data_IF_232008398571
#
_entry.id   IF_232008398571
#
_cell.length_a   1.000
_cell.length_b   1.000
_cell.length_c   1.000
_cell.angle_alpha   90.00
_cell.angle_beta   90.00
_cell.angle_gamma   90.00
#
_symmetry.space_group_name_H-M   'P 1'
#
loop_
_entity.id
_entity.type
_entity.pdbx_description
1 polymer ?
#
# COMPACT_ATOMS: atom_id res chain seq x y z
N UNK A 1 -14.85 2.66 -1.60
CA UNK A 1 -14.97 2.80 -0.49
C UNK A 1 -16.41 2.72 -0.37
N UNK A 2 -16.95 2.51 0.49
CA UNK A 2 -18.67 2.88 0.86
C UNK A 2 -19.03 2.16 2.30
N UNK A 3 -19.52 3.19 3.48
CA UNK A 3 -20.39 3.15 4.67
C UNK A 3 -21.07 2.44 4.54
N UNK A 4 -21.54 1.46 5.23
CA UNK A 4 -22.46 0.47 5.79
C UNK A 4 -23.15 0.47 7.52
N UNK A 5 -23.95 0.65 7.66
CA UNK A 5 -24.87 1.15 8.57
C UNK A 5 -25.57 0.22 9.21
N UNK A 6 -26.60 0.01 10.06
CA UNK A 6 -26.89 -0.39 11.08
C UNK A 6 -26.16 -1.88 11.25
N UNK A 7 -25.25 -2.03 11.45
CA UNK A 7 -24.62 -2.76 11.93
C UNK A 7 -24.54 -3.58 13.47
N UNK A 8 -25.12 -2.03 14.22
CA UNK A 8 -25.23 -2.73 15.57
C UNK A 8 -26.78 -3.26 15.92
N UNK A 9 -27.69 -3.25 15.17
CA UNK A 9 -28.88 -3.86 14.80
C UNK A 9 -28.58 -5.58 14.22
N UNK A 10 -28.03 -5.97 13.62
CA UNK A 10 -27.75 -7.37 12.86
C UNK A 10 -27.43 -8.36 14.13
N UNK A 11 -28.26 -9.23 14.19
CA UNK A 11 -28.53 -10.49 14.82
C UNK A 11 -28.61 -11.83 14.11
N UNK A 12 -27.47 -12.13 13.89
CA UNK A 12 -27.06 -13.20 12.92
C UNK A 12 -27.30 -14.74 13.57
N UNK A 13 -28.38 -15.55 12.93
CA UNK A 13 -28.36 -17.10 13.00
C UNK A 13 -26.84 -17.30 14.00
N UNK A 14 -27.66 -18.26 15.17
CA UNK A 14 -26.37 -18.86 16.22
C UNK A 14 -25.47 -20.13 15.13
N UNK A 15 -24.41 -19.61 15.30
CA UNK A 15 -23.77 -20.55 14.35
C UNK A 15 -24.77 -22.32 14.60
N UNK A 16 -25.26 -22.78 13.43
CA UNK A 16 -25.00 -24.52 14.34
C UNK A 16 -24.19 -24.99 14.72
N UNK A 17 -24.77 -25.37 16.33
CA UNK A 17 -23.94 -26.07 17.11
C UNK A 17 -23.63 -27.75 16.20
N UNK A 18 -22.15 -27.85 15.67
CA UNK A 18 -21.47 -28.72 15.17
C UNK A 18 -21.92 -29.98 15.62
N UNK A 19 -22.93 -30.61 15.76
CA UNK A 19 -23.24 -32.19 16.27
C UNK A 19 -21.45 -32.93 16.30
N UNK A 20 -21.63 -33.21 17.37
CA UNK A 20 -20.47 -34.22 17.89
C UNK A 20 -20.25 -35.11 16.99
N UNK A 21 -19.75 -35.45 15.93
CA UNK A 21 -19.42 -36.44 14.84
C UNK A 21 -18.98 -38.04 15.57
N UNK A 22 -19.89 -38.75 16.04
CA UNK A 22 -19.62 -40.13 16.68
C UNK A 22 -18.41 -41.22 16.50
N UNK A 23 -17.83 -40.56 14.49
CA UNK A 23 -17.00 -40.97 14.71
C UNK A 23 -15.57 -40.60 14.76
N UNK A 24 -15.01 -39.50 15.47
CA UNK A 24 -13.81 -39.10 15.76
C UNK A 24 -13.52 -39.49 17.13
N UNK A 25 -13.98 -40.56 17.65
CA UNK A 25 -13.48 -40.37 18.83
C UNK A 25 -12.02 -42.13 18.82
N UNK A 26 -11.79 -42.43 17.91
CA UNK A 26 -11.28 -43.46 17.28
C UNK A 26 -9.76 -43.25 16.92
N UNK A 27 -8.93 -42.19 17.13
CA UNK A 27 -7.38 -42.25 16.94
C UNK A 27 -6.50 -41.11 18.05
N UNK A 28 -6.12 -42.08 18.84
CA UNK A 28 -5.26 -41.08 19.74
C UNK A 28 -4.03 -40.85 19.77
N UNK A 29 -3.09 -39.59 19.30
CA UNK A 29 -1.77 -39.86 19.74
C UNK A 29 -1.06 -38.36 19.73
N UNK A 30 -0.41 -38.15 20.10
CA UNK A 30 0.09 -36.75 20.31
C UNK A 30 0.60 -35.75 18.91
N UNK A 31 0.12 -34.46 18.57
CA UNK A 31 0.71 -33.24 18.50
C UNK A 31 -0.88 -32.75 17.96
N UNK A 32 -0.36 -30.44 19.16
CA UNK A 32 -1.77 -29.57 18.78
C UNK A 32 -2.01 -30.09 17.50
N UNK A 33 -3.03 -30.34 17.23
CA UNK A 33 -4.48 -29.89 16.14
C UNK A 33 -4.03 -28.28 15.92
N UNK A 34 -3.50 -27.64 14.87
CA UNK A 34 -4.10 -26.17 14.79
C UNK A 34 -5.33 -26.45 15.25
N UNK A 35 -6.07 -24.98 15.55
CA UNK A 35 -7.24 -25.09 15.91
C UNK A 35 -8.04 -25.18 14.55
N UNK A 36 -9.46 -26.15 14.36
CA UNK A 36 -10.17 -26.05 13.09
C UNK A 36 -10.66 -24.52 12.52
N UNK A 37 -10.01 -23.71 11.04
CA UNK A 37 -10.48 -22.51 10.94
C UNK A 37 -12.34 -22.18 11.13
N UNK A 38 -12.15 -21.26 12.30
CA UNK A 38 -13.40 -21.20 12.65
C UNK A 38 -14.17 -20.36 11.42
N UNK A 39 -15.27 -20.94 10.87
CA UNK A 39 -16.32 -20.49 10.17
C UNK A 39 -16.09 -18.85 10.59
N UNK A 40 -16.10 -18.23 9.01
CA UNK A 40 -15.36 -17.17 8.75
C UNK A 40 -16.49 -16.16 9.48
N UNK A 41 -16.18 -15.10 10.12
CA UNK A 41 -17.46 -14.65 10.99
C UNK A 41 -17.92 -13.33 9.54
N UNK A 42 -19.59 -13.71 9.64
CA UNK A 42 -19.93 -12.80 8.68
C UNK A 42 -19.55 -11.48 8.94
N UNK A 43 -19.75 -10.61 9.61
CA UNK A 43 -19.27 -9.51 10.29
C UNK A 43 -17.99 -9.26 10.06
N UNK A 44 -17.16 -9.65 9.66
CA UNK A 44 -15.84 -9.25 8.83
C UNK A 44 -15.90 -8.79 7.57
N UNK A 45 -16.54 -9.35 6.98
CA UNK A 45 -17.33 -8.84 5.41
C UNK A 45 -17.90 -6.90 5.35
N UNK A 46 -18.15 -6.92 6.80
CA UNK A 46 -18.81 -5.45 6.94
C UNK A 46 -17.62 -4.28 7.27
N UNK A 47 -16.51 -4.89 7.46
CA UNK A 47 -15.56 -3.39 7.49
C UNK A 47 -15.24 -3.27 8.86
N UNK A 48 -14.11 -2.37 9.27
CA UNK A 48 -14.35 -2.18 10.84
C UNK A 48 -14.96 -0.75 11.22
N UNK A 49 -15.48 -0.61 12.41
CA UNK A 49 -15.90 0.38 13.03
C UNK A 49 -15.60 2.36 12.46
N UNK A 50 -16.53 2.86 12.11
CA UNK A 50 -16.68 4.45 12.16
C UNK A 50 -16.40 4.97 13.60
N UNK A 51 -16.38 5.96 13.58
CA UNK A 51 -16.81 6.85 14.80
C UNK A 51 -18.38 7.11 15.01
N UNK A 52 -18.90 7.28 13.87
CA UNK A 52 -20.50 6.77 14.17
C UNK A 52 -20.85 5.58 14.34
N UNK A 53 -21.98 5.79 15.55
CA UNK A 53 -22.50 4.33 15.73
C UNK A 53 -23.28 3.51 15.02
N UNK A 54 -22.98 2.34 15.05
CA UNK A 54 -23.80 1.30 14.02
C UNK A 54 -23.23 0.92 12.67
N UNK A 55 -21.93 2.40 12.26
CA UNK A 55 -21.67 2.19 11.35
C UNK A 55 -20.07 2.22 10.55
N UNK A 56 -20.02 1.11 9.86
CA UNK A 56 -18.24 0.24 9.23
C UNK A 56 -18.49 1.31 7.62
N UNK A 57 -17.21 1.30 8.01
CA UNK A 57 -16.28 1.45 6.78
C UNK A 57 -15.30 0.54 6.28
N UNK A 58 -16.48 0.28 4.66
CA UNK A 58 -16.16 -0.71 3.99
C UNK A 58 -14.87 -0.71 2.82
N UNK A 59 -13.51 -1.27 3.35
CA UNK A 59 -12.48 -0.83 1.75
C UNK A 59 -13.00 -1.68 0.83
N UNK A 60 -12.64 -1.14 -0.35
CA UNK A 60 -12.62 -2.37 -1.79
C UNK A 60 -11.39 -1.69 -2.46
N UNK A 61 -10.53 -3.19 -2.79
CA UNK A 61 -9.51 -2.64 -3.65
C UNK A 61 -9.86 -2.89 -5.53
N UNK A 62 -9.93 -1.71 -6.27
CA UNK A 62 -10.14 -2.11 -7.93
C UNK A 62 -8.72 -3.05 -8.49
N UNK A 63 -8.95 -2.85 -9.62
CA UNK A 63 -7.75 -3.60 -10.73
C UNK A 63 -6.82 -2.69 -10.83
N UNK A 64 -5.63 -3.52 -11.43
CA UNK A 64 -4.71 -2.20 -11.69
C UNK A 64 -5.07 -2.17 -13.26
N UNK A 65 -5.48 -0.53 -13.79
CA UNK A 65 -5.73 0.44 -14.12
C UNK A 65 -5.30 1.22 -14.81
N UNK A 66 -5.43 2.05 -16.09
CA UNK A 66 -4.84 3.50 -16.31
C UNK A 66 -5.61 4.51 -15.81
N UNK A 67 -5.12 4.89 -15.05
CA UNK A 67 -5.31 6.11 -14.13
C UNK A 67 -5.90 7.72 -14.82
N UNK A 68 -5.19 7.41 -16.19
CA UNK A 68 -5.45 8.84 -17.14
C UNK A 68 -6.59 8.65 -18.40
N UNK A 69 -6.82 7.64 -18.11
CA UNK A 69 -7.93 7.69 -19.48
C UNK A 69 -9.35 7.52 -18.25
N UNK A 70 -10.21 8.37 -18.85
CA UNK A 70 -11.48 9.40 -17.94
C UNK A 70 -12.69 7.94 -18.85
N UNK A 71 -12.39 7.41 -19.77
CA UNK A 71 -13.39 6.29 -20.22
C UNK A 71 -13.24 5.30 -19.22
N UNK A 72 -11.78 4.28 -19.13
CA UNK A 72 -11.76 3.35 -17.90
C UNK A 72 -12.19 4.09 -16.19
N UNK A 73 -11.88 5.24 -16.17
CA UNK A 73 -11.91 5.53 -14.98
C UNK A 73 -13.51 5.63 -14.59
N UNK A 74 -14.09 6.27 -15.64
CA UNK A 74 -15.75 6.47 -15.55
C UNK A 74 -16.58 5.10 -15.32
N UNK A 75 -16.02 3.98 -16.45
CA UNK A 75 -16.07 2.85 -16.65
C UNK A 75 -16.31 1.93 -15.03
N UNK A 76 -14.94 2.08 -14.76
CA UNK A 76 -14.65 1.54 -12.93
C UNK A 76 -15.54 1.92 -12.35
N UNK A 77 -16.03 3.46 -11.97
CA UNK A 77 -16.86 3.76 -10.82
C UNK A 77 -18.20 2.70 -11.07
N UNK A 78 -18.93 3.45 -12.57
CA UNK A 78 -19.73 2.97 -12.73
C UNK A 78 -20.05 0.67 -12.04
N UNK A 79 -18.90 1.07 -12.31
CA UNK A 79 -19.21 -1.18 -12.21
C UNK A 79 -18.48 -1.22 -10.86
N UNK A 80 -17.65 -0.55 -9.77
CA UNK A 80 -17.48 -0.27 -8.64
C UNK A 80 -18.95 -0.24 -7.58
N UNK A 81 -19.69 1.20 -8.18
CA UNK A 81 -20.41 1.35 -7.14
C UNK A 81 -21.73 0.20 -7.52
N UNK A 82 -22.23 -0.64 -8.95
CA UNK A 82 -22.93 -1.75 -9.00
C UNK A 82 -22.38 -3.17 -7.92
N UNK A 83 -21.16 -3.07 -7.82
CA UNK A 83 -20.78 -4.27 -7.16
C UNK A 83 -21.08 -3.88 -5.67
N UNK A 84 -20.23 -2.96 -4.87
CA UNK A 84 -21.16 -2.32 -4.27
C UNK A 84 -22.52 -2.72 -3.31
N UNK A 85 -23.76 -1.94 -4.01
CA UNK A 85 -24.68 -2.51 -4.45
C UNK A 85 -25.43 -4.07 -3.92
N UNK A 86 -24.81 -4.80 -5.25
CA UNK A 86 -24.80 -5.81 -5.36
C UNK A 86 -24.19 -6.96 -4.30
N UNK A 87 -22.94 -6.55 -3.66
CA UNK A 87 -22.51 -7.35 -2.49
C UNK A 87 -23.23 -6.90 -1.25
N UNK A 88 -24.39 -5.59 -1.18
CA UNK A 88 -24.72 -5.68 -0.19
C UNK A 88 -26.24 -5.90 -0.33
N UNK A 89 -26.89 -6.48 -1.26
CA UNK A 89 -27.93 -7.26 -1.41
C UNK A 89 -28.05 -8.37 -0.96
N UNK A 90 -26.57 -9.06 -1.70
CA UNK A 90 -26.03 -10.23 -1.25
C UNK A 90 -26.14 -10.46 0.48
N UNK A 91 -25.83 -9.84 1.18
CA UNK A 91 -25.54 -9.49 2.42
C UNK A 91 -26.70 -9.47 3.47
N UNK A 92 -27.53 -8.73 2.91
CA UNK A 92 -28.90 -8.25 3.63
C UNK A 92 -29.97 -9.68 2.92
N UNK A 93 -29.26 -10.76 1.88
CA UNK A 93 -30.43 -12.35 1.41
C UNK A 93 -29.61 -13.11 2.97
N UNK A 94 -28.88 -12.77 3.73
CA UNK A 94 -29.07 -13.68 5.13
C UNK A 94 -30.03 -13.08 5.62
N UNK A 95 -30.07 -14.39 6.81
CA UNK A 95 -31.08 -14.11 8.08
C UNK A 95 -30.33 -13.33 8.83
N UNK A 96 -31.21 -11.94 9.33
CA UNK A 96 -30.49 -11.20 10.26
C UNK A 96 -29.30 -10.14 10.20
N UNK A 97 -29.65 -10.01 8.97
CA UNK A 97 -28.71 -8.81 8.06
C UNK A 97 -29.69 -8.00 6.87
N UNK A 98 -31.10 -8.12 7.03
CA UNK A 98 -31.71 -7.49 6.48
C UNK A 98 -32.18 -5.82 6.65
N UNK A 99 -31.56 -5.62 7.63
CA UNK A 99 -31.43 -4.19 7.91
C UNK A 99 -30.22 -3.66 7.73
N UNK A 100 -29.68 -4.04 7.05
CA UNK A 100 -28.53 -3.28 6.28
C UNK A 100 -28.61 -2.35 5.18
N UNK A 101 -27.87 -1.32 5.48
CA UNK A 101 -28.56 -0.44 4.42
C UNK A 101 -26.84 0.27 4.16
N UNK A 102 -27.24 0.99 2.66
CA UNK A 102 -25.80 1.17 2.04
C UNK A 102 -25.80 3.13 3.02
N UNK A 103 -25.14 3.90 3.43
CA UNK A 103 -25.10 4.71 3.91
C UNK A 103 -24.52 5.66 2.97
N UNK A 104 -23.24 5.68 2.38
CA UNK A 104 -23.02 6.40 1.31
C UNK A 104 -21.59 5.58 0.62
N UNK A 105 -21.26 5.72 -0.38
CA UNK A 105 -20.11 5.50 -1.86
C UNK A 105 -19.22 6.68 -1.57
N UNK A 106 -17.93 6.40 -1.93
CA UNK A 106 -17.08 7.45 -2.09
C UNK A 106 -17.68 8.43 -3.45
N UNK A 107 -17.49 9.97 -3.32
CA UNK A 107 -18.11 10.96 -4.19
C UNK A 107 -17.05 10.34 -5.31
N UNK A 108 -16.01 9.93 -5.19
CA UNK A 108 -15.04 9.57 -6.64
C UNK A 108 -14.48 8.03 -6.61
N UNK A 109 -13.84 7.31 -7.49
CA UNK A 109 -12.87 6.65 -7.34
C UNK A 109 -11.78 7.30 -6.93
N UNK A 110 -10.72 6.57 -6.06
CA UNK A 110 -9.48 6.97 -5.82
C UNK A 110 -8.77 5.92 -6.27
N UNK A 111 -7.54 7.05 -7.15
CA UNK A 111 -6.38 6.41 -7.57
C UNK A 111 -5.18 6.50 -6.93
N UNK A 112 -4.41 5.26 -6.64
CA UNK A 112 -3.11 5.43 -5.50
C UNK A 112 -2.11 5.74 -6.31
N UNK A 113 -1.66 5.74 -7.63
CA UNK A 113 -0.51 6.16 -8.77
C UNK A 113 -1.01 6.07 -9.88
N UNK A 114 -0.36 6.95 -10.92
CA UNK A 114 -0.45 7.15 -12.05
C UNK A 114 0.89 7.16 -12.97
N UNK A 115 1.41 8.55 -13.19
CA UNK A 115 2.49 8.72 -13.39
C UNK A 115 3.70 8.26 -12.63
N UNK A 116 4.91 7.52 -13.33
CA UNK A 116 6.26 7.13 -12.25
C UNK A 116 7.23 7.16 -13.44
N UNK A 117 8.02 8.30 -12.88
CA UNK A 117 9.85 8.38 -13.95
C UNK A 117 10.29 7.15 -14.34
N UNK A 118 10.35 7.35 -15.44
CA UNK A 118 10.83 6.22 -16.44
C UNK A 118 12.76 6.68 -15.74
N UNK A 119 13.56 5.35 -15.19
CA UNK A 119 15.37 6.13 -14.47
C UNK A 119 16.04 5.09 -14.91
N UNK A 120 17.04 5.19 -14.95
CA UNK A 120 17.92 3.79 -15.21
C UNK A 120 18.57 2.93 -14.37
N UNK A 121 17.43 3.20 -12.59
CA UNK A 121 17.62 1.85 -11.63
C UNK A 121 16.07 2.53 -11.25
N UNK A 122 15.60 1.83 -11.33
CA UNK A 122 14.05 2.09 -10.51
C UNK A 122 14.15 1.24 -8.90
N UNK A 123 13.54 1.72 -8.08
CA UNK A 123 13.00 1.07 -6.88
C UNK A 123 12.58 -0.57 -7.28
N UNK A 124 12.79 -1.51 -6.94
CA UNK A 124 12.30 -3.18 -7.42
C UNK A 124 12.07 -3.47 -6.39
N UNK A 125 11.15 -4.50 -5.96
CA UNK A 125 10.98 -5.49 -4.64
C UNK A 125 11.75 -5.95 -4.77
N UNK A 126 12.52 -6.36 -5.55
CA UNK A 126 14.01 -7.36 -5.27
C UNK A 126 14.88 -6.79 -4.32
N UNK A 127 15.11 -5.49 -4.84
CA UNK A 127 15.99 -4.65 -3.64
C UNK A 127 15.62 -4.37 -2.43
N UNK A 128 14.09 -4.40 -2.07
CA UNK A 128 13.67 -4.38 -1.29
C UNK A 128 13.77 -5.71 -0.17
N UNK A 129 13.59 -7.13 -1.03
CA UNK A 129 13.64 -8.34 -0.68
C UNK A 129 15.04 -8.87 -0.25
N UNK A 130 15.87 -8.24 -1.13
CA UNK A 130 17.74 -8.75 -0.31
C UNK A 130 18.03 -8.63 0.59
N UNK A 131 18.14 -7.07 0.38
CA UNK A 131 18.86 -6.27 1.34
C UNK A 131 19.98 -6.19 0.92
N UNK A 132 20.27 -6.15 -0.16
CA UNK A 132 21.59 -5.80 -0.79
C UNK A 132 22.40 -4.36 -0.16
N UNK A 133 23.46 -4.12 0.01
CA UNK A 133 24.27 -2.67 -0.51
C UNK A 133 23.92 -2.29 -1.75
N UNK A 134 23.18 -0.95 -2.03
CA UNK A 134 23.31 -0.09 -2.35
C UNK A 134 23.77 0.87 -2.93
N UNK A 135 25.01 1.26 -3.37
CA UNK A 135 26.12 2.17 -3.51
C UNK A 135 25.83 3.60 -3.23
N UNK A 136 25.03 4.03 -4.38
CA UNK A 136 23.91 5.19 -4.44
C UNK A 136 22.95 5.21 -3.62
N UNK A 137 22.64 4.82 -2.57
CA UNK A 137 21.99 4.96 -1.21
C UNK A 137 21.67 6.61 -0.94
N UNK A 138 20.34 7.11 -1.07
CA UNK A 138 20.21 8.63 -0.50
C UNK A 138 18.90 8.45 0.54
N UNK A 139 18.43 7.09 1.29
CA UNK A 139 18.09 7.12 2.23
C UNK A 139 17.24 5.68 2.26
N UNK A 140 16.22 5.22 3.35
CA UNK A 140 15.86 4.29 3.15
C UNK A 140 13.73 4.43 3.02
N UNK A 141 13.49 3.62 2.86
CA UNK A 141 12.09 3.78 2.58
C UNK A 141 11.24 2.60 4.11
N UNK A 142 10.38 3.23 4.20
CA UNK A 142 9.46 1.94 5.08
C UNK A 142 8.38 1.96 4.89
N UNK A 143 7.54 0.96 5.23
CA UNK A 143 6.12 0.22 5.02
C UNK A 143 5.04 -0.46 5.94
N UNK A 144 5.49 -1.84 5.41
CA UNK A 144 4.69 -2.85 6.16
C UNK A 144 5.39 -4.14 6.99
N UNK A 145 7.23 -4.16 7.35
CA UNK A 145 7.67 -4.79 7.47
C UNK A 145 9.56 -4.90 7.26
N UNK A 146 9.86 -4.42 6.80
CA UNK A 146 11.49 -3.98 5.97
C UNK A 146 11.62 -2.85 5.16
N UNK A 147 12.62 -2.02 6.14
CA UNK A 147 12.91 -0.94 5.64
C UNK A 147 14.57 -1.41 4.41
N UNK A 148 14.00 -0.06 3.50
CA UNK A 148 14.24 -0.70 1.90
C UNK A 148 15.57 0.54 1.28
N UNK A 149 16.75 0.43 0.66
CA UNK A 149 17.48 1.25 0.14
C UNK A 149 16.86 1.72 -1.06
N UNK A 150 16.83 3.62 -0.97
CA UNK A 150 16.21 4.34 -2.27
C UNK A 150 17.87 4.54 -3.25
N UNK A 151 17.71 4.22 -4.18
CA UNK A 151 18.94 4.63 -5.39
C UNK A 151 18.91 5.83 -5.37
N UNK A 152 19.76 6.90 -5.70
CA UNK A 152 19.70 8.24 -6.62
C UNK A 152 19.73 7.91 -7.31
N UNK A 153 19.56 7.28 -8.16
CA UNK A 153 19.00 6.92 -9.60
C UNK A 153 17.55 7.07 -9.80
N UNK A 154 16.74 6.19 -8.96
CA UNK A 154 15.45 6.41 -9.12
C UNK A 154 14.58 7.86 -9.35
N UNK A 155 15.30 8.45 -8.83
CA UNK A 155 15.32 10.48 -8.59
C UNK A 155 15.13 10.65 -9.75
N UNK A 156 16.37 10.66 -10.84
CA UNK A 156 17.06 11.06 -12.07
C UNK A 156 16.08 10.11 -13.29
N UNK A 157 15.73 10.75 -13.84
CA UNK A 157 14.86 10.79 -15.45
C UNK A 157 16.28 9.96 -16.41
N UNK A 158 15.73 8.95 -17.32
CA UNK A 158 16.80 8.48 -18.55
C UNK A 158 16.98 9.47 -19.15
N UNK A 159 16.17 10.22 -20.06
CA UNK A 159 16.84 11.49 -20.93
C UNK A 159 16.69 12.70 -20.53
N UNK A 160 16.60 13.13 -19.64
CA UNK A 160 16.48 14.63 -19.57
C UNK A 160 17.95 14.76 -18.96
N UNK A 161 17.76 16.10 -19.01
CA UNK A 161 18.78 16.73 -17.62
C UNK A 161 18.32 17.83 -17.01
N UNK A 162 19.47 18.41 -15.59
CA UNK A 162 18.63 18.94 -14.87
C UNK A 162 16.70 19.35 -14.47
N UNK A 163 16.58 17.72 -13.84
CA UNK A 163 15.70 17.55 -13.26
C UNK A 163 15.84 16.30 -12.04
N UNK A 164 15.04 16.79 -11.25
CA UNK A 164 14.86 15.58 -10.33
C UNK A 164 13.60 15.72 -10.04
N UNK A 165 12.87 14.16 -9.60
CA UNK A 165 11.75 13.37 -9.26
C UNK A 165 11.82 13.02 -7.67
N UNK A 166 11.14 13.34 -6.86
CA UNK A 166 10.59 13.36 -5.40
C UNK A 166 9.19 12.49 -4.88
N UNK A 167 9.12 11.85 -3.98
CA UNK A 167 7.80 11.27 -3.85
C UNK A 167 6.85 10.34 -4.99
N UNK A 168 5.71 10.46 -4.98
CA UNK A 168 5.20 9.33 -5.63
C UNK A 168 5.07 9.18 -7.54
N UNK A 169 6.50 10.26 -7.46
CA UNK A 169 6.72 9.95 -9.07
C UNK A 169 8.10 9.39 -9.48
N UNK A 170 9.06 9.19 -8.54
CA UNK A 170 9.92 8.70 -8.63
C UNK A 170 10.18 7.48 -9.15
N UNK A 171 11.26 6.69 -10.10
CA UNK A 171 11.06 6.06 -9.98
C UNK A 171 11.23 4.57 -9.74
N UNK A 172 9.75 3.76 -9.71
CA UNK A 172 9.79 2.51 -9.04
C UNK A 172 8.91 1.51 -9.91
N UNK A 173 9.21 0.11 -10.03
CA UNK A 173 8.43 -1.13 -10.21
C UNK A 173 6.59 -1.09 -9.90
N UNK A 174 5.65 -1.19 -10.87
CA UNK A 174 4.09 -0.81 -10.33
C UNK A 174 4.15 -2.25 -9.24
N UNK A 175 4.92 -3.03 -9.00
CA UNK A 175 4.33 -3.47 -7.30
C UNK A 175 4.90 -2.71 -6.08
N UNK A 176 5.51 -1.57 -6.49
CA UNK A 176 6.15 -0.55 -5.19
C UNK A 176 5.52 0.42 -5.36
N UNK A 177 4.61 0.67 -6.27
CA UNK A 177 3.70 1.71 -5.89
C UNK A 177 2.84 2.12 -4.51
N UNK A 178 2.33 0.95 -3.95
CA UNK A 178 1.80 0.68 -2.85
C UNK A 178 2.65 1.41 -1.51
N UNK A 179 4.19 1.13 -1.78
CA UNK A 179 5.32 1.58 0.00
C UNK A 179 5.51 3.01 -1.10
N UNK A 180 5.87 3.01 -1.95
CA UNK A 180 7.20 4.41 -2.43
C UNK A 180 5.81 5.52 -2.15
N UNK A 181 4.88 5.64 -2.39
CA UNK A 181 3.95 6.54 -2.27
C UNK A 181 3.31 6.62 -1.04
N UNK A 182 3.94 6.08 0.13
CA UNK A 182 3.91 6.46 1.76
C UNK A 182 4.46 7.72 1.81
N UNK A 183 3.83 8.75 2.57
CA UNK A 183 4.33 9.89 3.11
C UNK A 183 5.60 10.20 3.65
N UNK A 184 5.96 8.65 4.77
CA UNK A 184 7.92 8.53 5.22
C UNK A 184 8.62 8.26 3.60
N UNK A 185 8.27 8.00 2.51
CA UNK A 185 8.79 7.69 1.68
C UNK A 185 9.31 9.05 0.86
N UNK A 186 8.02 9.97 0.95
CA UNK A 186 7.82 11.33 0.36
C UNK A 186 8.90 12.42 0.75
N UNK A 187 9.05 12.10 2.08
CA UNK A 187 9.81 13.03 2.99
C UNK A 187 11.27 12.99 2.66
N UNK A 188 11.25 11.33 2.46
CA UNK A 188 13.20 10.96 2.46
C UNK A 188 13.58 11.32 0.88
N UNK A 189 12.64 10.88 -0.01
CA UNK A 189 12.66 10.98 -1.62
C UNK A 189 13.05 12.74 -1.77
N UNK A 190 12.44 13.56 -0.74
CA UNK A 190 12.31 14.79 -1.29
C UNK A 190 13.95 15.76 -0.57
N UNK A 191 13.84 15.23 0.84
CA UNK A 191 15.03 15.43 1.34
C UNK A 191 16.00 15.27 0.34
N UNK A 192 16.81 14.47 -0.15
CA UNK A 192 17.63 13.36 -1.37
C UNK A 192 17.54 14.37 -2.45
N UNK A 193 16.59 14.81 -2.64
CA UNK A 193 16.57 15.31 -3.97
C UNK A 193 16.64 16.96 -4.04
N UNK A 194 16.37 17.82 -2.99
CA UNK A 194 16.75 18.81 -2.63
C UNK A 194 18.24 18.92 -2.33
N UNK A 195 18.83 17.91 -1.38
CA UNK A 195 20.16 17.89 -1.43
C UNK A 195 20.86 17.72 -2.30
N UNK A 196 20.24 17.31 -3.12
CA UNK A 196 21.36 16.76 -4.79
C UNK A 196 21.18 18.08 -5.65
N UNK A 197 20.19 19.07 -5.74
CA UNK A 197 19.88 20.23 -6.41
C UNK A 197 20.99 20.98 -5.82
N UNK A 198 20.48 21.46 -4.55
CA UNK A 198 21.70 22.14 -3.81
C UNK A 198 23.22 22.29 -4.38
N UNK A 199 23.94 20.99 -3.95
CA UNK A 199 25.50 20.61 -4.42
C UNK A 199 25.45 20.41 -6.25
N UNK A 200 24.63 20.11 -6.80
CA UNK A 200 24.93 20.47 -8.29
C UNK A 200 24.62 21.61 -8.69
N UNK A 201 24.01 22.48 -8.34
CA UNK A 201 24.53 23.91 -8.21
C UNK A 201 25.47 24.54 -7.63
N UNK A 202 26.38 24.12 -6.75
CA UNK A 202 27.37 24.96 -5.66
C UNK A 202 28.81 24.01 -6.66
N UNK A 203 28.55 22.98 -6.94
CA UNK A 203 29.87 22.22 -7.97
C UNK A 203 29.35 22.59 -9.39
N UNK A 204 28.35 23.22 -9.86
CA UNK A 204 28.18 23.44 -11.40
C UNK A 204 27.90 22.30 -12.29
N UNK A 205 27.68 21.36 -11.52
CA UNK A 205 27.50 20.21 -12.48
C UNK A 205 25.57 19.97 -12.56
N UNK A 206 25.62 18.93 -13.67
CA UNK A 206 24.05 18.67 -13.51
C UNK A 206 23.86 17.57 -12.37
N UNK A 207 22.77 17.04 -11.86
CA UNK A 207 22.39 16.41 -11.31
C UNK A 207 22.31 15.01 -11.27
N UNK A 208 22.44 14.57 -12.48
CA UNK A 208 23.09 13.22 -12.56
C UNK A 208 24.73 13.01 -12.62
N UNK A 209 25.44 14.02 -12.36
CA UNK A 209 27.00 14.07 -11.88
C UNK A 209 27.41 14.47 -10.95
N UNK A 210 26.79 14.86 -10.22
CA UNK A 210 27.03 14.88 -8.35
C UNK A 210 28.29 13.88 -8.23
N UNK A 211 28.74 14.13 -6.97
CA UNK A 211 29.53 12.82 -6.24
C UNK A 211 28.90 12.44 -5.28
N UNK A 212 27.96 11.33 -5.28
CA UNK A 212 27.30 10.52 -4.70
C UNK A 212 28.07 10.35 -3.16
N UNK A 213 29.46 10.26 -2.90
CA UNK A 213 29.65 10.63 -1.23
C UNK A 213 29.71 12.03 -0.88
N UNK A 214 29.67 13.08 -1.54
CA UNK A 214 29.40 14.33 -1.33
C UNK A 214 28.03 14.13 -0.78
N UNK A 215 26.77 13.79 -1.70
CA UNK A 215 25.85 14.02 -1.42
C UNK A 215 25.06 12.60 0.36
N UNK A 216 25.73 11.93 -0.06
CA UNK A 216 25.51 11.02 1.22
C UNK A 216 26.18 11.65 2.68
N UNK A 217 27.67 12.20 2.57
CA UNK A 217 27.69 13.46 3.75
C UNK A 217 26.65 14.32 3.78
N UNK A 218 26.30 14.98 3.00
CA UNK A 218 25.51 16.00 3.21
C UNK A 218 24.22 15.64 4.54
N UNK A 219 23.51 14.29 3.48
CA UNK A 219 22.10 13.49 3.84
C UNK A 219 22.70 13.12 5.22
N UNK A 220 23.86 12.35 5.50
CA UNK A 220 24.04 12.21 7.26
C UNK A 220 24.31 13.47 7.95
N UNK A 221 24.91 14.36 7.65
CA UNK A 221 24.96 15.36 8.73
C UNK A 221 23.98 15.99 8.54
N UNK A 222 22.70 16.13 7.96
CA UNK A 222 21.24 16.57 7.58
C UNK A 222 20.33 15.31 8.87
N UNK A 223 20.96 14.34 9.30
CA UNK A 223 20.44 12.70 10.22
C UNK A 223 19.73 11.99 9.44
N UNK A 224 20.19 12.16 7.62
CA UNK A 224 19.19 11.23 7.20
C UNK A 224 20.02 9.62 7.23
N UNK A 225 18.95 8.44 7.50
CA UNK A 225 19.44 7.24 7.82
C UNK A 225 19.95 6.38 6.27
N UNK A 226 21.15 6.31 6.05
CA UNK A 226 21.35 5.82 4.70
C UNK A 226 21.82 4.34 4.94
N UNK A 227 21.42 3.34 5.79
CA UNK A 227 22.24 1.98 6.10
C UNK A 227 23.02 1.85 7.24
N UNK A 228 23.53 0.74 7.87
CA UNK A 228 24.76 0.53 8.63
C UNK A 228 25.50 1.44 7.71
N UNK A 229 26.88 1.72 8.12
CA UNK A 229 27.93 1.58 7.63
C UNK A 229 29.07 0.73 7.20
N UNK A 230 29.21 -0.15 6.30
CA UNK A 230 29.86 -0.95 6.03
C UNK A 230 31.06 -1.80 6.88
N UNK A 231 30.99 -2.46 7.83
CA UNK A 231 31.82 -2.71 8.48
C UNK A 231 33.42 -2.77 8.14
N UNK A 232 34.29 -1.35 8.32
CA UNK A 232 35.47 -1.48 7.52
C UNK A 232 36.61 -2.90 8.33
#
# INVERSE_FOLDING_TARGET
VSRVGNIDRISPPKPAEAQPNPQAAAAGSAQGKPPAPKAPDPLRRLGKATPAPGVNWVNMRGPEVDGLDVETLTRMEMNHRKFIWQNLQKIRANPGFEKLYLVETAPQLGVRITRVLLTPKPVSHADMESGAPVPDVVGYGGGTSKAWPIPYRALLPEKLDQLLAAGRCIGAEMRMADVVRLIPNCFVTGHAAGAAAALAVQDGCRPRDIEIAKLQKVLRQQEAYLGEPAAG
#
